data_IF_030156683131
#
_entry.id   IF_030156683131
#
_cell.length_a   1.000
_cell.length_b   1.000
_cell.length_c   1.000
_cell.angle_alpha   90.00
_cell.angle_beta   90.00
_cell.angle_gamma   90.00
#
_symmetry.space_group_name_H-M   'P 1'
#
loop_
_entity.id
_entity.type
_entity.pdbx_description
1 polymer ?
#
# COMPACT_ATOMS: atom_id res chain seq x y z
N UNK A 1 14.16 -7.76 -21.41
CA UNK A 1 12.32 -7.12 -21.36
C UNK A 1 11.69 -6.89 -20.11
N UNK A 2 11.34 -5.47 -20.67
CA UNK A 2 11.22 -4.63 -19.29
C UNK A 2 10.17 -5.16 -18.25
N UNK A 3 10.22 -5.04 -17.06
CA UNK A 3 8.76 -6.03 -16.10
C UNK A 3 7.86 -4.90 -17.09
N UNK A 4 6.52 -5.59 -16.28
CA UNK A 4 5.26 -5.77 -16.61
C UNK A 4 4.29 -4.21 -16.00
N UNK A 5 5.71 -3.73 -15.20
CA UNK A 5 4.88 -2.27 -14.73
C UNK A 5 5.34 -1.56 -15.08
N UNK A 6 6.47 -1.42 -16.23
CA UNK A 6 7.41 -0.39 -16.97
C UNK A 6 6.51 0.04 -18.29
N UNK A 7 5.75 -0.93 -18.43
CA UNK A 7 5.27 -0.75 -20.05
C UNK A 7 4.15 0.17 -20.01
N UNK A 8 3.44 0.68 -18.93
CA UNK A 8 2.65 1.24 -18.45
C UNK A 8 2.86 2.95 -18.57
N UNK A 9 4.04 3.37 -18.15
CA UNK A 9 3.97 4.82 -18.09
C UNK A 9 4.29 5.84 -19.35
N UNK A 10 3.43 5.46 -20.53
CA UNK A 10 2.81 6.50 -21.40
C UNK A 10 1.47 7.15 -21.52
N UNK A 11 1.25 8.11 -20.79
CA UNK A 11 0.12 8.81 -20.87
C UNK A 11 -0.18 9.46 -19.26
N UNK A 12 -0.39 10.57 -19.70
CA UNK A 12 -0.91 12.00 -19.08
C UNK A 12 -0.72 11.76 -17.41
N UNK A 13 -0.09 12.41 -16.72
CA UNK A 13 -0.12 12.63 -15.06
C UNK A 13 -1.31 12.84 -14.67
N UNK A 14 -2.15 11.73 -14.32
CA UNK A 14 -3.23 11.32 -13.75
C UNK A 14 -3.35 11.22 -12.74
N UNK A 15 -3.29 12.71 -11.67
CA UNK A 15 -3.11 13.23 -10.52
C UNK A 15 -4.57 11.69 -9.50
N UNK A 16 -3.10 10.74 -9.04
CA UNK A 16 -3.89 9.72 -8.21
C UNK A 16 -5.13 10.63 -7.06
N UNK A 17 -5.98 8.90 -7.35
CA UNK A 17 -7.66 9.30 -7.18
C UNK A 17 -7.30 7.86 -5.95
N UNK A 18 -8.45 8.35 -5.14
CA UNK A 18 -8.94 7.34 -3.87
C UNK A 18 -9.89 7.30 -3.68
N UNK A 19 -10.31 6.52 -2.72
CA UNK A 19 -12.21 5.89 -2.56
C UNK A 19 -12.54 6.52 -0.71
N UNK A 20 -11.01 6.22 -0.12
CA UNK A 20 -11.61 6.71 1.35
C UNK A 20 -10.59 7.18 2.04
N UNK A 21 -10.83 7.75 3.32
CA UNK A 21 -9.16 7.88 4.75
C UNK A 21 -10.06 6.86 5.56
N UNK A 22 -9.99 5.62 5.85
CA UNK A 22 -10.03 5.52 7.43
C UNK A 22 -9.01 6.12 8.34
N UNK A 23 -9.75 6.44 9.40
CA UNK A 23 -8.93 6.53 10.59
C UNK A 23 -9.53 5.59 11.27
N UNK A 24 -8.15 5.51 12.59
CA UNK A 24 -8.88 4.66 13.89
C UNK A 24 -8.45 2.80 13.16
N UNK A 25 -7.92 2.83 12.33
CA UNK A 25 -8.17 1.21 11.68
C UNK A 25 -7.36 0.22 12.70
N UNK A 26 -8.11 -1.40 12.91
CA UNK A 26 -6.95 -1.66 13.77
C UNK A 26 -7.44 -3.46 12.51
N UNK A 27 -7.27 -3.56 11.24
CA UNK A 27 -7.30 -4.53 10.62
C UNK A 27 -6.60 -4.32 9.59
N UNK A 28 -5.79 -3.49 9.25
CA UNK A 28 -4.65 -3.23 8.24
C UNK A 28 -3.30 -3.23 8.58
N UNK A 29 -2.90 -3.63 10.07
CA UNK A 29 -1.61 -3.27 10.16
C UNK A 29 -1.23 -3.18 11.92
N UNK A 30 -0.37 -3.57 12.33
CA UNK A 30 0.33 -3.09 13.93
C UNK A 30 -0.29 -1.82 14.43
N UNK A 31 -1.32 -1.79 15.19
CA UNK A 31 -1.72 -0.49 16.13
C UNK A 31 -3.06 -0.49 15.53
N UNK A 32 -3.15 0.53 15.72
CA UNK A 32 -4.33 2.14 15.33
C UNK A 32 -3.35 2.78 14.00
N UNK A 33 -4.45 2.54 13.09
CA UNK A 33 -3.64 3.14 12.32
C UNK A 33 -4.55 4.31 10.78
N UNK A 34 -4.20 4.79 10.04
CA UNK A 34 -5.17 5.57 9.60
C UNK A 34 -4.89 4.49 7.70
N UNK A 35 -5.97 4.80 6.96
CA UNK A 35 -5.77 3.71 5.97
C UNK A 35 -5.93 4.86 4.91
N UNK A 36 -5.17 5.09 3.80
CA UNK A 36 -5.31 5.56 2.49
C UNK A 36 -5.66 4.35 1.56
N UNK A 37 -7.05 4.20 1.12
CA UNK A 37 -7.52 3.40 -0.28
C UNK A 37 -7.54 4.27 -1.25
N UNK A 38 -6.41 4.21 -2.33
CA UNK A 38 -6.07 4.50 -3.55
C UNK A 38 -7.12 3.76 -4.47
N UNK A 39 -7.59 4.45 -5.94
CA UNK A 39 -7.65 3.64 -6.59
C UNK A 39 -6.93 3.27 -7.87
N UNK A 40 -7.34 2.14 -8.62
CA UNK A 40 -6.64 1.77 -9.98
C UNK A 40 -5.79 -0.02 -8.99
N UNK A 41 -6.51 -0.62 -9.52
CA UNK A 41 -5.84 -1.95 -9.55
C UNK A 41 -5.71 -2.90 -11.13
N UNK A 42 -4.60 -3.78 -11.32
CA UNK A 42 -4.26 -4.04 -12.93
C UNK A 42 -4.51 -5.72 -12.55
N UNK A 43 -4.61 -6.11 -11.15
CA UNK A 43 -4.12 -7.44 -10.24
C UNK A 43 -6.15 -8.40 -11.12
N UNK A 44 -6.50 -7.45 -10.28
CA UNK A 44 -8.37 -7.66 -10.72
C UNK A 44 -8.43 -9.07 -10.64
N UNK A 45 -7.83 -9.67 -9.06
CA UNK A 45 -8.13 -11.07 -8.35
C UNK A 45 -9.75 -11.36 -8.04
N UNK A 46 -9.86 -13.04 -8.55
CA UNK A 46 -10.85 -13.71 -7.94
C UNK A 46 -11.19 -13.06 -6.80
N UNK A 47 -12.52 -12.71 -6.38
CA UNK A 47 -13.02 -12.73 -5.24
C UNK A 47 -12.38 -11.60 -4.26
N UNK A 48 -11.74 -10.87 -5.11
CA UNK A 48 -11.23 -9.32 -4.18
C UNK A 48 -12.81 -8.52 -3.15
N UNK A 49 -11.91 -8.33 -2.35
CA UNK A 49 -13.11 -7.75 -1.21
C UNK A 49 -13.16 -6.06 -1.76
N UNK A 50 -12.23 -5.93 -2.37
CA UNK A 50 -12.75 -4.36 -3.33
C UNK A 50 -12.53 -3.83 -4.39
N UNK A 51 -13.41 -4.61 -5.06
CA UNK A 51 -13.64 -4.27 -6.67
C UNK A 51 -13.90 -2.89 -7.37
N UNK A 52 -14.33 -2.35 -6.38
CA UNK A 52 -14.51 -1.17 -6.53
C UNK A 52 -13.46 -0.16 -6.68
N UNK A 53 -12.43 -0.62 -6.32
CA UNK A 53 -10.82 0.23 -6.50
C UNK A 53 -10.48 -0.05 -7.59
N UNK A 54 -10.87 -1.25 -8.56
CA UNK A 54 -9.78 -1.47 -9.61
C UNK A 54 -9.90 -0.13 -10.96
N UNK A 55 -10.84 0.94 -10.92
CA UNK A 55 -10.93 1.60 -11.60
C UNK A 55 -10.01 3.08 -11.39
N UNK A 56 -9.07 3.17 -11.93
CA UNK A 56 -8.35 4.13 -11.63
C UNK A 56 -8.79 5.59 -11.70
N UNK A 57 -9.99 5.61 -12.27
CA UNK A 57 -10.94 6.59 -12.41
C UNK A 57 -11.71 6.92 -11.80
N UNK A 58 -11.82 5.50 -10.85
CA UNK A 58 -13.07 5.65 -9.71
C UNK A 58 -12.49 6.77 -8.28
N UNK A 59 -13.27 6.51 -7.31
CA UNK A 59 -13.08 7.53 -6.45
C UNK A 59 -12.53 9.04 -6.62
N UNK A 60 -11.88 10.07 -6.16
CA UNK A 60 -11.94 11.45 -6.16
C UNK A 60 -10.46 11.55 -6.13
N UNK A 61 -10.10 12.84 -6.84
CA UNK A 61 -8.58 13.28 -6.78
C UNK A 61 -7.84 13.30 -5.56
N UNK A 62 -7.04 13.31 -5.30
CA UNK A 62 -6.03 13.07 -4.15
C UNK A 62 -5.41 14.47 -3.90
N UNK A 63 -6.18 15.67 -3.57
CA UNK A 63 -5.80 16.90 -3.67
C UNK A 63 -5.37 17.58 -2.34
N UNK A 64 -5.09 18.52 -2.36
CA UNK A 64 -4.21 19.27 -1.34
C UNK A 64 -5.11 19.12 -0.05
N UNK A 65 -6.66 19.21 0.19
CA UNK A 65 -7.20 19.01 1.20
C UNK A 65 -7.68 17.38 1.75
N UNK A 66 -7.20 16.56 0.56
CA UNK A 66 -7.17 15.24 1.13
C UNK A 66 -5.76 14.86 1.65
N UNK A 67 -4.70 15.03 1.22
CA UNK A 67 -3.36 15.55 2.28
C UNK A 67 -3.26 15.91 3.45
N UNK A 68 -4.24 17.17 3.26
CA UNK A 68 -4.03 17.84 5.40
C UNK A 68 -4.83 16.79 5.86
N UNK A 69 -6.34 16.13 5.53
CA UNK A 69 -6.84 15.03 6.01
C UNK A 69 -6.17 14.25 6.43
N UNK A 70 -5.17 13.33 5.64
CA UNK A 70 -4.69 12.26 5.75
C UNK A 70 -3.68 13.19 7.12
N UNK A 71 -2.89 13.94 6.86
CA UNK A 71 -1.96 14.23 8.20
C UNK A 71 -2.44 14.25 9.35
N UNK A 72 -3.94 15.24 8.94
CA UNK A 72 -4.47 15.68 10.44
C UNK A 72 -4.80 14.08 11.19
N UNK A 73 -5.30 12.69 10.54
CA UNK A 73 -5.25 11.76 11.32
C UNK A 73 -4.30 11.11 11.39
N UNK A 74 -2.78 11.46 11.10
CA UNK A 74 -1.80 10.99 11.62
C UNK A 74 -0.97 11.40 12.78
N UNK A 75 -1.94 12.57 12.76
CA UNK A 75 -0.93 13.83 14.11
C UNK A 75 -1.06 12.77 15.54
N UNK A 76 -2.53 12.43 15.92
CA UNK A 76 -2.37 11.90 17.03
C UNK A 76 -1.38 10.74 17.70
N UNK A 77 -0.61 10.75 18.88
CA UNK A 77 -0.08 10.26 19.23
C UNK A 77 -0.02 8.60 19.31
N UNK A 78 -1.14 7.96 19.73
CA UNK A 78 -1.90 6.71 19.62
C UNK A 78 -1.88 6.13 18.04
N UNK A 79 -1.92 7.04 17.23
CA UNK A 79 -1.83 6.38 15.85
C UNK A 79 -0.57 5.79 15.29
N UNK A 80 -0.48 4.67 15.10
CA UNK A 80 0.92 4.09 14.77
C UNK A 80 1.44 3.90 13.49
N UNK A 81 0.51 4.51 12.87
CA UNK A 81 1.13 4.58 11.11
C UNK A 81 0.19 4.69 10.27
N UNK A 82 0.69 5.09 9.06
CA UNK A 82 -0.70 4.59 8.18
C UNK A 82 -0.31 3.11 6.94
N UNK A 83 -1.20 2.97 6.39
CA UNK A 83 -1.25 1.94 5.47
C UNK A 83 -1.85 2.22 4.22
N UNK A 84 -1.29 2.08 3.32
CA UNK A 84 -1.61 1.99 1.79
C UNK A 84 -2.24 1.09 1.14
N UNK A 85 -3.71 1.25 1.14
CA UNK A 85 -4.56 -0.19 0.18
C UNK A 85 -5.12 0.53 -0.42
N UNK A 86 -6.49 -0.42 -0.77
CA UNK A 86 -7.47 0.09 -2.00
C UNK A 86 -7.55 -0.76 -3.07
N UNK A 87 -7.27 -0.45 -4.48
CA UNK A 87 -6.77 -0.81 -4.95
C UNK A 87 -4.99 -1.59 -5.39
N UNK A 88 -4.46 -0.83 -5.88
CA UNK A 88 -2.69 -0.95 -6.03
C UNK A 88 -2.07 0.02 -5.49
N UNK A 89 -1.45 0.76 -4.61
CA UNK A 89 -0.73 1.60 -4.57
C UNK A 89 0.50 1.47 -5.39
N UNK A 90 1.03 0.35 -6.15
CA UNK A 90 1.70 0.24 -6.90
C UNK A 90 1.17 0.12 -8.00
N UNK A 91 0.14 0.49 -8.07
CA UNK A 91 -0.43 0.52 -9.59
C UNK A 91 0.87 1.75 -10.31
N UNK A 92 0.51 1.78 -11.64
CA UNK A 92 1.77 2.09 -12.49
C UNK A 92 1.26 3.92 -12.75
N UNK A 93 0.17 3.77 -12.27
CA UNK A 93 0.08 5.29 -12.25
C UNK A 93 0.00 6.24 -11.13
N UNK A 94 0.12 5.14 -9.57
CA UNK A 94 -0.04 5.50 -8.29
C UNK A 94 1.45 5.27 -7.64
N UNK A 95 2.48 4.71 -8.06
CA UNK A 95 3.23 3.84 -7.01
C UNK A 95 4.92 5.45 -6.87
N UNK A 96 4.69 6.63 -7.89
CA UNK A 96 5.10 7.97 -7.38
C UNK A 96 4.76 8.73 -6.88
N UNK A 97 3.16 8.91 -6.76
CA UNK A 97 2.96 9.90 -5.51
C UNK A 97 2.98 8.91 -4.84
N UNK A 98 2.81 8.01 -4.23
CA UNK A 98 2.86 7.24 -3.22
C UNK A 98 4.35 7.14 -2.18
N UNK A 99 5.33 7.06 -3.17
CA UNK A 99 6.53 7.32 -2.44
C UNK A 99 6.75 8.76 -2.37
N UNK A 100 6.22 9.67 -3.22
CA UNK A 100 6.77 11.13 -2.28
C UNK A 100 5.77 10.89 -1.08
N UNK A 101 4.20 11.03 -1.21
CA UNK A 101 3.79 10.91 0.34
C UNK A 101 4.25 10.17 1.53
N UNK A 102 4.62 8.88 0.94
CA UNK A 102 5.32 8.28 1.68
C UNK A 102 6.77 9.18 2.77
N UNK A 103 7.51 9.49 1.60
CA UNK A 103 8.72 10.23 2.14
C UNK A 103 8.53 11.24 2.99
N UNK A 104 7.46 11.84 2.82
CA UNK A 104 6.34 13.39 3.37
C UNK A 104 6.20 12.59 5.06
N UNK A 105 5.74 11.55 4.68
CA UNK A 105 5.25 11.14 6.49
C UNK A 105 6.55 10.82 6.98
N UNK A 106 7.20 10.26 6.75
CA UNK A 106 8.52 10.18 7.31
C UNK A 106 9.37 10.96 7.65
N UNK A 107 9.32 11.92 7.14
CA UNK A 107 9.72 13.31 7.56
C UNK A 107 8.97 14.36 8.56
N UNK A 108 7.98 14.19 8.24
CA UNK A 108 7.06 15.12 8.93
C UNK A 108 6.79 14.06 10.33
N UNK A 109 6.24 12.78 10.53
CA UNK A 109 6.32 11.72 11.41
C UNK A 109 7.76 10.62 11.57
N UNK A 110 8.45 10.74 12.32
CA UNK A 110 9.83 9.63 11.71
C UNK A 110 9.30 8.44 12.61
N UNK A 111 8.41 8.79 13.81
CA UNK A 111 8.43 7.46 14.75
C UNK A 111 6.83 6.54 14.23
N UNK A 112 6.39 7.09 13.37
CA UNK A 112 5.14 6.66 12.57
C UNK A 112 5.55 5.21 11.54
N UNK A 113 4.96 4.27 11.31
CA UNK A 113 5.42 3.44 10.59
C UNK A 113 4.40 3.09 9.27
N UNK A 114 4.93 2.53 7.90
CA UNK A 114 4.17 2.60 6.95
C UNK A 114 4.26 1.08 6.37
N UNK A 115 2.78 0.91 6.24
CA UNK A 115 2.34 -0.52 5.63
C UNK A 115 2.06 -0.03 4.54
N UNK A 116 2.36 -1.28 3.21
CA UNK A 116 1.44 -1.43 2.39
C UNK A 116 1.49 -2.61 2.12
N UNK A 117 0.08 -2.30 1.29
CA UNK A 117 -0.86 -3.97 0.53
C UNK A 117 -0.34 -3.84 -0.69
N UNK A 118 0.12 -4.50 -1.77
CA UNK A 118 0.03 -4.88 -3.04
C UNK A 118 -0.51 -6.10 -3.53
N UNK A 119 -0.36 -6.44 -4.74
CA UNK A 119 -0.77 -7.92 -5.42
C UNK A 119 0.49 -8.35 -6.75
N UNK A 120 1.82 -7.00 -6.33
CA UNK A 120 2.77 -7.84 -6.79
C UNK A 120 3.74 -8.49 -5.98
N UNK A 121 5.13 -9.34 -6.41
CA UNK A 121 5.29 -10.08 -5.10
C UNK A 121 7.04 -8.94 -4.53
N UNK A 122 7.34 -8.85 -3.81
CA UNK A 122 7.98 -8.37 -3.45
C UNK A 122 9.74 -7.99 -4.21
N UNK A 123 9.80 -9.29 -4.81
CA UNK A 123 11.08 -9.30 -5.83
C UNK A 123 11.14 -8.53 -7.21
N UNK A 124 9.46 -8.23 -7.71
CA UNK A 124 9.10 -7.33 -8.72
C UNK A 124 9.15 -6.08 -8.37
N UNK A 125 9.23 -5.32 -7.10
CA UNK A 125 9.01 -4.15 -6.94
C UNK A 125 10.09 -3.73 -5.60
N UNK A 126 10.80 -4.25 -5.20
CA UNK A 126 11.77 -4.12 -4.52
C UNK A 126 12.94 -2.47 -4.56
N UNK A 127 12.85 -2.61 -6.22
CA UNK A 127 13.65 -1.21 -6.40
C UNK A 127 12.73 -0.35 -6.69
N UNK A 128 11.42 -0.10 -6.42
CA UNK A 128 10.69 0.91 -6.78
C UNK A 128 11.21 1.49 -5.24
N UNK A 129 10.94 3.04 -5.43
CA UNK A 129 10.97 4.12 -4.45
C UNK A 129 10.81 3.82 -3.34
N UNK A 130 9.55 4.20 -3.04
CA UNK A 130 8.43 3.86 -1.92
C UNK A 130 8.61 2.85 -0.75
N UNK A 131 9.42 1.65 -1.60
CA UNK A 131 9.77 0.51 -0.91
C UNK A 131 10.69 1.08 0.04
N UNK A 132 11.62 1.63 -0.29
CA UNK A 132 12.67 2.44 0.94
C UNK A 132 11.87 3.17 2.50
N UNK A 133 10.55 3.37 2.17
CA UNK A 133 9.94 3.92 3.07
C UNK A 133 8.91 3.00 3.77
N UNK A 134 8.87 2.13 3.29
CA UNK A 134 8.00 0.82 3.72
C UNK A 134 8.71 0.29 5.11
N UNK A 135 7.89 -0.01 6.02
CA UNK A 135 8.34 -0.83 7.50
C UNK A 135 7.74 -2.07 7.23
N UNK A 136 6.33 -2.29 6.21
CA UNK A 136 6.40 -3.61 5.77
C UNK A 136 5.36 -3.62 4.97
N UNK A 137 5.62 -4.55 4.43
CA UNK A 137 4.76 -4.93 2.79
C UNK A 137 4.04 -6.20 3.31
N UNK A 138 2.61 -6.47 2.47
CA UNK A 138 2.22 -7.62 2.32
C UNK A 138 1.99 -7.62 1.31
N UNK A 139 2.53 -8.38 0.45
CA UNK A 139 3.18 -8.93 -1.00
C UNK A 139 2.03 -9.73 -1.62
N UNK A 140 1.99 -9.79 -2.97
CA UNK A 140 1.07 -11.03 -3.64
C UNK A 140 -0.67 -10.92 -4.03
N UNK A 141 -0.88 -11.52 -5.24
CA UNK A 141 -1.97 -11.18 -5.15
C UNK A 141 -3.00 -11.76 -4.41
N UNK A 142 -4.03 -12.00 -4.35
CA UNK A 142 -5.39 -12.60 -3.52
C UNK A 142 -5.63 -13.30 -4.23
N UNK A 143 -5.33 -14.63 -4.18
CA UNK A 143 -6.20 -16.51 -4.36
C UNK A 143 -7.07 -16.96 -3.60
N UNK A 144 -8.30 -16.79 -3.90
CA UNK A 144 -9.50 -17.09 -3.46
C UNK A 144 -9.83 -18.34 -3.09
N UNK A 145 -8.65 -19.33 -3.95
CA UNK A 145 -8.60 -20.87 -3.32
C UNK A 145 -7.88 -21.01 -1.84
N UNK A 146 -7.11 -19.60 -1.75
CA UNK A 146 -6.24 -20.46 -0.27
C UNK A 146 -6.39 -18.84 0.60
N UNK A 147 -7.95 -18.84 0.58
CA UNK A 147 -8.35 -17.82 1.56
C UNK A 147 -8.30 -18.25 2.87
N UNK A 148 -8.39 -17.58 3.76
CA UNK A 148 -8.37 -18.31 5.45
C UNK A 148 -8.57 -16.92 5.86
N UNK A 149 -10.07 -16.73 6.89
CA UNK A 149 -10.08 -15.78 7.60
C UNK A 149 -9.43 -15.74 8.77
N UNK A 150 -8.69 -16.95 9.25
CA UNK A 150 -7.65 -16.86 10.65
C UNK A 150 -6.05 -16.10 9.88
N UNK A 151 -5.80 -15.61 9.09
CA UNK A 151 -4.73 -15.56 8.64
C UNK A 151 -4.58 -13.63 9.18
N UNK A 152 -3.27 -13.68 9.84
CA UNK A 152 -2.87 -12.39 10.25
C UNK A 152 -2.53 -11.26 8.99
N UNK A 153 -3.27 -10.59 9.32
CA UNK A 153 -2.97 -9.08 7.83
C UNK A 153 -2.97 -9.56 6.65
N UNK A 154 -3.11 -10.41 6.25
CA UNK A 154 -3.71 -10.69 4.67
C UNK A 154 -4.38 -11.80 4.26
N UNK A 155 -4.80 -11.68 3.63
CA UNK A 155 -5.71 -12.40 2.88
C UNK A 155 -6.11 -13.66 2.55
N UNK A 156 -4.70 -14.37 1.39
CA UNK A 156 -4.47 -15.54 1.13
C UNK A 156 -2.77 -16.50 1.49
N UNK A 157 -3.09 -17.45 1.63
CA UNK A 157 -1.96 -17.96 2.48
C UNK A 157 -0.72 -17.63 1.66
N UNK A 158 -1.09 -18.09 -0.02
CA UNK A 158 0.12 -17.46 -0.63
C UNK A 158 0.84 -15.95 -0.34
N UNK A 159 0.39 -15.04 0.01
CA UNK A 159 0.70 -13.48 0.63
C UNK A 159 1.55 -13.77 2.11
N UNK A 160 2.40 -12.71 1.86
CA UNK A 160 3.11 -12.77 2.84
C UNK A 160 3.47 -11.16 3.34
N UNK A 161 3.47 -11.44 4.96
CA UNK A 161 3.47 -9.75 5.54
C UNK A 161 5.45 -9.87 5.66
N UNK A 162 5.70 -8.88 4.73
CA UNK A 162 7.57 -8.99 5.15
C UNK A 162 7.67 -7.34 5.88
N UNK A 163 9.07 -7.94 6.69
CA UNK A 163 9.49 -6.74 6.95
C UNK A 163 10.25 -6.08 6.56
N UNK A 164 10.73 -4.92 5.58
CA UNK A 164 11.01 -4.87 4.04
C UNK A 164 12.55 -4.10 4.76
N UNK A 165 12.97 -3.09 5.95
CA UNK A 165 13.96 -3.18 6.37
C UNK A 165 15.01 -4.09 6.59
N UNK A 166 14.56 -5.30 7.50
CA UNK A 166 15.55 -5.87 7.28
C UNK A 166 16.04 -7.28 6.17
N UNK A 167 14.78 -7.16 5.05
CA UNK A 167 14.61 -8.05 4.07
C UNK A 167 15.52 -7.13 3.02
N UNK A 168 16.00 -5.85 3.32
CA UNK A 168 16.40 -4.91 2.27
C UNK A 168 17.82 -5.23 2.56
N UNK A 169 18.52 -5.30 4.28
CA UNK A 169 19.75 -5.17 4.72
C UNK A 169 20.45 -6.54 4.64
N UNK A 170 19.29 -7.37 4.64
CA UNK A 170 19.97 -8.55 4.71
C UNK A 170 20.10 -9.87 3.16
N UNK A 171 19.17 -9.16 1.99
CA UNK A 171 19.45 -9.23 0.87
C UNK A 171 18.38 -10.89 0.51
N UNK A 172 17.36 -10.84 1.65
CA UNK A 172 16.30 -12.27 1.78
C UNK A 172 15.16 -11.64 1.94
N UNK A 173 14.07 -12.46 1.92
CA UNK A 173 12.96 -12.35 2.83
C UNK A 173 12.87 -12.57 4.11
N UNK A 174 12.92 -11.53 4.95
CA UNK A 174 12.33 -11.48 6.88
C UNK A 174 11.09 -11.41 6.49
N UNK A 175 10.55 -12.65 7.05
CA UNK A 175 8.89 -11.77 7.43
C UNK A 175 8.42 -11.12 8.85
N UNK A 176 7.56 -10.25 9.04
CA UNK A 176 7.25 -9.47 9.78
C UNK A 176 6.61 -10.35 11.18
N UNK A 177 7.09 -10.06 12.56
CA UNK A 177 6.36 -11.20 13.87
C UNK A 177 6.11 -9.80 14.48
N UNK A 178 4.10 -10.13 13.84
CA UNK A 178 3.34 -9.39 14.68
C UNK A 178 2.77 -10.73 15.74
#
# INVERSE_FOLDING_TARGET
>A
MMPRWQRLQKGNQCKMRYHNITKDDMLNGDGLRTVLWVAGCTHKCKGCHNPVTWDIEGGVPFDEAAKEELFEALTPDYISGITFSGGDPLHPANHTEVAALAKEIKEKFPDKTIWLYTGFCFDEIKTLEVVQYCDVIVDGPFIQEEFDGNLHWKGSKNQRVIDVQESLKRHEIILHNS
#
